data_IF_908684236585
#
_entry.id   IF_908684236585
#
_cell.length_a   1.000
_cell.length_b   1.000
_cell.length_c   1.000
_cell.angle_alpha   90.00
_cell.angle_beta   90.00
_cell.angle_gamma   90.00
#
_symmetry.space_group_name_H-M   'P 1'
#
loop_
_entity.id
_entity.type
_entity.pdbx_description
1 polymer ?
#
# COMPACT_ATOMS: atom_id res chain seq x y z
N UNK A 1 2.38 -14.77 33.64
CA UNK A 1 3.75 -15.23 32.43
C UNK A 1 4.06 -14.64 31.59
N UNK A 2 4.70 -13.88 31.48
CA UNK A 2 5.44 -12.66 30.87
C UNK A 2 5.49 -12.91 29.07
N UNK A 3 4.27 -13.42 28.84
CA UNK A 3 4.28 -13.94 27.07
C UNK A 3 3.25 -12.78 26.42
N UNK A 4 4.06 -12.52 25.03
CA UNK A 4 3.82 -11.50 24.43
C UNK A 4 2.32 -11.81 23.38
N UNK A 5 1.54 -11.04 23.68
CA UNK A 5 0.58 -11.68 22.71
C UNK A 5 0.64 -11.60 21.22
N UNK A 6 0.12 -12.55 20.80
CA UNK A 6 0.66 -13.05 19.10
C UNK A 6 -0.49 -11.76 18.34
N UNK A 7 0.36 -11.50 16.85
CA UNK A 7 -0.81 -10.69 15.74
C UNK A 7 -0.30 -9.02 15.97
N UNK A 8 0.88 -8.62 17.11
CA UNK A 8 1.05 -7.13 17.56
C UNK A 8 1.44 -6.88 15.81
N UNK A 9 0.59 -5.91 15.47
CA UNK A 9 0.86 -4.84 13.82
C UNK A 9 2.42 -4.50 14.35
N UNK A 10 3.61 -4.68 13.65
CA UNK A 10 4.67 -4.07 13.75
C UNK A 10 4.00 -2.11 13.23
N UNK A 11 5.47 -1.63 14.15
CA UNK A 11 5.00 -0.16 13.95
C UNK A 11 5.11 0.44 12.50
N UNK A 12 4.55 0.99 12.07
CA UNK A 12 4.32 1.41 10.68
C UNK A 12 4.44 3.37 10.72
N UNK A 13 5.17 3.56 9.67
CA UNK A 13 5.06 4.99 9.53
C UNK A 13 5.15 5.23 7.99
N UNK A 14 4.07 6.52 7.69
CA UNK A 14 4.21 6.89 6.39
C UNK A 14 3.95 8.14 5.73
N UNK A 15 4.14 8.56 5.06
CA UNK A 15 3.83 9.65 4.65
C UNK A 15 3.27 9.89 3.02
N UNK A 16 2.60 11.27 2.74
CA UNK A 16 2.26 11.37 1.18
C UNK A 16 2.04 12.48 0.62
N UNK A 17 2.25 12.73 -0.47
CA UNK A 17 2.25 13.56 -1.19
C UNK A 17 1.61 14.01 -2.11
N UNK A 18 0.34 14.97 -2.08
CA UNK A 18 -0.68 15.36 -2.97
C UNK A 18 -0.83 16.20 -4.06
N UNK A 19 -0.92 16.26 -5.24
CA UNK A 19 -0.67 17.41 -6.51
C UNK A 19 -1.82 17.55 -7.06
N UNK A 20 -2.77 18.71 -7.11
CA UNK A 20 -3.70 18.85 -8.22
C UNK A 20 -3.96 20.36 -8.46
N UNK A 21 -3.69 19.77 -9.69
CA UNK A 21 -4.24 21.66 -10.67
C UNK A 21 -4.81 21.33 -12.15
N UNK A 22 -5.79 22.11 -12.82
CA UNK A 22 -6.78 22.40 -13.50
C UNK A 22 -6.86 20.72 -14.04
N UNK A 23 -7.50 20.00 -13.23
CA UNK A 23 -8.30 18.62 -13.51
C UNK A 23 -7.22 17.71 -13.33
N UNK A 24 -5.74 18.12 -13.87
CA UNK A 24 -4.99 17.14 -13.24
C UNK A 24 -4.14 16.52 -11.69
N UNK A 25 -4.57 15.44 -11.46
CA UNK A 25 -4.13 15.08 -10.02
C UNK A 25 -3.13 14.01 -10.18
N UNK A 26 -1.92 14.06 -9.06
CA UNK A 26 -1.18 12.49 -8.61
C UNK A 26 -0.78 12.80 -7.65
N UNK A 27 -0.74 11.70 -7.11
CA UNK A 27 -0.17 11.26 -5.18
C UNK A 27 0.58 10.42 -5.39
N UNK A 28 1.86 10.71 -4.42
CA UNK A 28 2.67 9.65 -4.41
C UNK A 28 2.63 8.78 -2.44
N UNK A 29 2.55 8.32 -1.99
CA UNK A 29 2.75 7.44 -0.82
C UNK A 29 3.58 6.45 -0.92
N UNK A 30 4.14 6.57 0.32
CA UNK A 30 5.73 6.02 1.35
C UNK A 30 5.30 5.16 2.53
N UNK A 31 5.18 4.05 2.50
CA UNK A 31 4.83 2.99 3.65
C UNK A 31 6.01 2.53 4.27
N UNK A 32 6.79 2.61 5.73
CA UNK A 32 7.69 1.59 6.00
C UNK A 32 7.13 1.14 6.96
N UNK A 33 7.07 -0.45 6.78
CA UNK A 33 6.62 -1.28 8.42
C UNK A 33 8.00 -1.48 8.63
N UNK A 34 8.42 -1.43 10.14
CA UNK A 34 9.11 -1.94 10.77
C UNK A 34 9.57 -3.54 10.94
N UNK A 35 10.37 -4.14 11.40
CA UNK A 35 9.97 -5.60 11.60
C UNK A 35 9.45 -5.54 13.14
N UNK A 36 8.79 -6.99 13.54
CA UNK A 36 8.35 -7.29 14.59
C UNK A 36 9.02 -8.70 14.79
N UNK A 37 10.08 -8.63 16.00
CA UNK A 37 10.53 -9.47 16.58
C UNK A 37 10.28 -9.87 17.79
N UNK A 38 8.65 -9.20 18.62
CA UNK A 38 8.57 -9.35 20.11
C UNK A 38 7.18 -10.55 19.60
N UNK A 39 7.09 -11.89 19.33
CA UNK A 39 5.96 -13.30 18.84
C UNK A 39 6.21 -14.13 19.92
N UNK A 40 4.63 -14.53 19.89
CA UNK A 40 3.98 -15.65 20.76
C UNK A 40 4.60 -16.73 20.46
N UNK A 41 4.71 -17.86 21.04
CA UNK A 41 4.87 -18.95 21.17
C UNK A 41 3.93 -19.72 18.87
N UNK A 42 4.86 -20.27 18.67
CA UNK A 42 4.78 -20.27 17.61
C UNK A 42 4.39 -19.38 16.35
N UNK A 43 4.99 -18.34 16.76
CA UNK A 43 4.80 -17.30 15.26
C UNK A 43 6.13 -16.68 14.93
N UNK A 44 6.82 -16.46 13.89
CA UNK A 44 7.44 -16.08 13.03
C UNK A 44 8.03 -15.01 12.96
N UNK A 45 9.13 -14.20 13.29
CA UNK A 45 9.02 -12.94 12.86
C UNK A 45 8.95 -12.55 11.72
N UNK A 46 8.84 -11.05 11.92
CA UNK A 46 8.35 -10.54 10.31
C UNK A 46 8.99 -9.44 9.60
N UNK A 47 9.92 -9.26 8.94
CA UNK A 47 10.84 -8.28 8.29
C UNK A 47 9.85 -7.20 7.62
N UNK A 48 10.31 -6.06 8.23
CA UNK A 48 10.13 -4.85 7.92
C UNK A 48 10.02 -4.78 6.02
N UNK A 49 9.23 -4.19 5.82
CA UNK A 49 8.94 -3.41 4.04
C UNK A 49 8.90 -2.18 3.96
N UNK A 50 9.07 -1.29 2.78
CA UNK A 50 9.08 -0.19 2.39
C UNK A 50 7.83 -0.43 0.84
N UNK A 51 6.92 0.32 0.86
CA UNK A 51 5.80 -0.28 -0.15
C UNK A 51 5.63 1.24 -0.60
N UNK A 52 5.73 1.60 -1.90
CA UNK A 52 6.16 3.01 -2.44
C UNK A 52 4.90 2.50 -3.34
N UNK A 53 3.72 3.40 -3.58
CA UNK A 53 2.88 3.81 -4.18
C UNK A 53 2.56 5.14 -5.09
N UNK A 54 1.79 4.92 -6.46
CA UNK A 54 1.72 6.25 -6.90
C UNK A 54 0.59 5.85 -7.59
N UNK A 55 -0.59 7.34 -7.89
CA UNK A 55 -1.68 7.52 -8.81
C UNK A 55 -1.53 8.73 -9.36
N UNK A 56 -1.69 8.92 -10.66
CA UNK A 56 -1.76 9.64 -11.57
C UNK A 56 -3.49 9.83 -12.27
N UNK A 57 -4.42 11.06 -12.32
CA UNK A 57 -5.34 11.20 -12.90
C UNK A 57 -5.56 12.35 -13.55
N UNK A 58 -6.42 12.30 -14.81
CA UNK A 58 -6.41 13.38 -15.54
C UNK A 58 -7.89 13.96 -15.86
N UNK A 59 -9.10 14.38 -15.24
CA UNK A 59 -10.27 14.86 -15.66
C UNK A 59 -10.45 15.73 -17.03
N UNK A 60 -11.02 14.73 -17.83
CA UNK A 60 -11.36 15.29 -19.13
C UNK A 60 -12.27 16.53 -18.93
N UNK A 61 -12.13 17.60 -20.24
CA UNK A 61 -12.62 18.36 -20.61
C UNK A 61 -14.43 18.27 -21.43
N UNK A 62 -15.25 17.49 -20.91
CA UNK A 62 -16.37 17.41 -21.60
C UNK A 62 -17.48 17.39 -20.44
N UNK A 63 -18.80 17.54 -21.26
CA UNK A 63 -19.82 17.90 -20.97
C UNK A 63 -20.39 16.48 -19.68
N UNK A 64 -19.70 15.51 -19.47
CA UNK A 64 -19.70 14.73 -18.73
C UNK A 64 -18.83 14.95 -17.96
N UNK A 65 -19.00 14.03 -16.53
CA UNK A 65 -17.64 14.24 -15.80
C UNK A 65 -16.68 13.09 -15.82
N UNK A 66 -15.42 13.07 -16.25
CA UNK A 66 -14.95 11.59 -16.59
C UNK A 66 -13.49 11.78 -16.64
N UNK A 67 -12.73 11.04 -15.64
CA UNK A 67 -11.39 11.00 -15.26
C UNK A 67 -10.98 9.80 -15.71
N UNK A 68 -9.59 10.27 -16.40
CA UNK A 68 -8.64 8.44 -16.68
C UNK A 68 -8.10 8.82 -15.44
N UNK A 69 -7.56 7.60 -15.07
CA UNK A 69 -6.61 7.31 -13.98
C UNK A 69 -5.46 6.11 -14.11
N UNK A 70 -4.45 5.87 -13.41
CA UNK A 70 -3.55 5.02 -13.39
C UNK A 70 -2.76 4.70 -11.67
N UNK A 71 -3.17 3.97 -11.45
CA UNK A 71 -2.14 3.50 -9.86
C UNK A 71 -1.24 2.54 -10.15
N UNK A 72 -0.24 2.88 -9.39
CA UNK A 72 0.96 1.91 -9.42
C UNK A 72 0.78 1.50 -8.28
N UNK A 73 1.53 0.41 -7.15
CA UNK A 73 1.59 0.00 -5.91
C UNK A 73 2.44 -1.05 -6.25
N UNK A 74 3.72 -1.18 -4.79
CA UNK A 74 4.31 -1.27 -4.71
C UNK A 74 5.68 -1.41 -5.72
N UNK A 75 5.86 -0.16 -5.93
CA UNK A 75 6.83 0.52 -7.05
C UNK A 75 8.13 -0.04 -6.88
N UNK A 76 8.43 -0.72 -5.25
CA UNK A 76 9.87 -1.25 -5.39
C UNK A 76 9.93 -2.79 -5.09
N UNK A 77 8.93 -3.45 -5.87
CA UNK A 77 8.71 -4.55 -5.93
C UNK A 77 9.53 -5.26 -4.34
N UNK A 78 8.87 -4.99 -3.43
CA UNK A 78 9.48 -5.41 -1.98
C UNK A 78 8.08 -6.72 -1.55
N UNK A 79 9.10 -7.67 -0.91
CA UNK A 79 8.16 -8.32 -0.64
C UNK A 79 7.43 -8.36 0.84
N UNK A 80 6.00 -7.90 0.37
CA UNK A 80 5.51 -7.20 1.64
C UNK A 80 4.57 -8.82 2.22
N UNK A 81 5.14 -8.49 3.47
CA UNK A 81 4.47 -9.91 4.52
C UNK A 81 3.53 -8.79 5.58
N UNK A 82 2.62 -9.30 5.93
CA UNK A 82 1.73 -8.42 6.83
C UNK A 82 1.41 -9.39 8.20
N UNK A 83 2.07 -8.77 9.28
CA UNK A 83 2.44 -10.15 10.27
C UNK A 83 1.06 -10.19 10.92
N UNK A 84 -0.15 -9.57 10.52
CA UNK A 84 -1.16 -10.00 11.53
C UNK A 84 -2.13 -10.80 10.44
N UNK A 85 -1.47 -10.94 9.29
CA UNK A 85 -2.17 -12.15 8.27
C UNK A 85 -1.76 -13.64 8.73
N UNK A 86 -3.05 -14.62 8.95
CA UNK A 86 -2.11 -15.58 9.34
C UNK A 86 -1.72 -16.75 7.96
N UNK A 87 -2.36 -16.26 6.65
CA UNK A 87 -1.81 -16.81 5.81
C UNK A 87 -0.09 -16.21 5.42
N UNK A 88 0.27 -15.33 6.23
CA UNK A 88 2.04 -14.21 5.76
C UNK A 88 2.82 -15.31 5.19
N UNK A 89 3.04 -16.28 5.88
CA UNK A 89 3.84 -17.44 5.52
C UNK A 89 3.64 -18.28 4.04
N UNK A 90 2.65 -18.30 3.33
CA UNK A 90 1.79 -18.96 1.78
C UNK A 90 1.55 -17.95 1.41
N UNK A 91 1.26 -16.61 1.62
CA UNK A 91 0.77 -15.82 0.74
C UNK A 91 1.26 -14.31 0.94
N UNK A 92 2.28 -14.27 0.74
CA UNK A 92 2.75 -12.64 0.88
C UNK A 92 1.90 -11.28 0.01
N UNK A 93 1.79 -10.35 -0.05
CA UNK A 93 0.87 -9.54 -0.58
C UNK A 93 1.45 -9.45 -2.52
N UNK A 94 0.53 -9.04 -2.99
CA UNK A 94 1.07 -8.64 -4.16
C UNK A 94 2.04 -7.92 -4.57
N UNK A 95 2.82 -8.43 -5.43
CA UNK A 95 3.99 -7.97 -5.77
C UNK A 95 3.61 -6.34 -6.70
N UNK A 96 4.54 -6.13 -7.29
CA UNK A 96 4.69 -4.40 -8.36
C UNK A 96 3.38 -4.95 -9.33
N UNK A 97 2.64 -4.00 -9.15
CA UNK A 97 1.14 -3.62 -9.91
C UNK A 97 0.51 -2.49 -10.35
N UNK A 98 -0.07 -2.56 -11.91
CA UNK A 98 -0.26 -1.16 -12.34
C UNK A 98 -2.11 -1.55 -12.74
N UNK A 99 -2.24 -0.63 -12.37
CA UNK A 99 -4.04 -0.52 -12.59
C UNK A 99 -4.12 0.69 -13.63
N UNK A 100 -4.94 0.47 -14.64
CA UNK A 100 -5.30 1.85 -15.55
C UNK A 100 -6.69 1.80 -15.63
N UNK A 101 -7.65 2.88 -15.43
CA UNK A 101 -8.74 2.87 -15.45
C UNK A 101 -9.76 4.17 -16.03
N UNK A 102 -11.05 3.96 -16.41
CA UNK A 102 -11.91 4.93 -16.70
C UNK A 102 -13.10 5.24 -15.38
N UNK A 103 -13.19 6.37 -15.08
CA UNK A 103 -14.53 6.77 -14.21
C UNK A 103 -15.35 7.64 -14.77
N UNK A 104 -16.46 7.83 -14.77
CA UNK A 104 -17.41 8.59 -15.84
C UNK A 104 -18.33 8.49 -14.58
N UNK A 105 -19.22 9.64 -13.93
CA UNK A 105 -20.28 10.29 -13.57
C UNK A 105 -21.41 10.87 -14.17
N UNK A 106 -22.83 10.20 -14.55
CA UNK A 106 -23.63 10.59 -14.72
C UNK A 106 -24.77 10.83 -14.16
#
# INVERSE_FOLDING_TARGET
TNEYLPRISPLRLGGGLRYALNGFSARLDVLRAFNQNNTADNELATDGYTNISAMLAYKLLTKVNVELFAKANNLLDDEIREHTSFLKDIAPAGERSLLVGLRADF
#
